data_IF_324144982205
#
_entry.id   IF_324144982205
#
_cell.length_a   1.000
_cell.length_b   1.000
_cell.length_c   1.000
_cell.angle_alpha   90.00
_cell.angle_beta   90.00
_cell.angle_gamma   90.00
#
_symmetry.space_group_name_H-M   'P 1'
#
loop_
_entity.id
_entity.type
_entity.pdbx_description
1 polymer ?
#
# COMPACT_ATOMS: atom_id res chain seq x y z
N UNK A 1 8.99 42.47 26.82
CA UNK A 1 10.35 41.84 26.79
C UNK A 1 10.01 40.45 27.48
N UNK A 2 10.62 39.31 26.82
CA UNK A 2 10.40 37.55 27.68
C UNK A 2 11.06 37.70 28.21
N UNK A 3 10.61 37.29 29.34
CA UNK A 3 10.93 37.15 31.01
C UNK A 3 11.74 35.90 30.95
N UNK A 4 13.11 36.17 31.88
CA UNK A 4 14.45 35.03 31.66
C UNK A 4 13.64 33.35 31.94
N UNK A 5 12.33 33.29 32.34
CA UNK A 5 12.13 31.61 33.22
C UNK A 5 10.98 31.22 31.75
N UNK A 6 10.83 32.01 30.89
CA UNK A 6 9.94 31.87 29.95
C UNK A 6 11.25 31.08 28.96
N UNK A 7 12.09 31.44 28.85
CA UNK A 7 13.08 31.11 27.52
C UNK A 7 13.61 30.12 28.27
N UNK A 8 13.66 30.08 29.41
CA UNK A 8 14.61 28.90 30.13
C UNK A 8 13.19 27.44 29.84
N UNK A 9 12.29 28.11 30.45
CA UNK A 9 11.31 26.55 30.15
C UNK A 9 11.14 25.73 28.46
N UNK A 10 11.10 27.34 27.41
CA UNK A 10 11.16 27.45 26.22
C UNK A 10 12.71 26.01 25.72
N UNK A 11 14.05 26.70 26.37
CA UNK A 11 15.06 25.74 25.99
C UNK A 11 14.82 24.41 26.96
N UNK A 12 14.11 24.17 27.95
CA UNK A 12 13.96 22.71 28.20
C UNK A 12 12.87 22.35 27.34
N UNK A 13 12.32 22.40 26.88
CA UNK A 13 11.30 21.80 25.99
C UNK A 13 11.45 21.52 25.20
N UNK A 14 12.28 22.51 24.16
CA UNK A 14 13.41 22.03 23.14
C UNK A 14 13.80 20.50 23.16
N UNK A 15 14.89 21.11 24.73
CA UNK A 15 15.61 19.60 24.61
C UNK A 15 15.09 18.34 24.65
N UNK A 16 13.61 18.46 25.45
CA UNK A 16 12.76 17.63 25.76
C UNK A 16 12.20 17.04 24.69
N UNK A 17 11.91 17.86 23.21
CA UNK A 17 11.19 17.24 22.32
C UNK A 17 12.72 16.76 21.25
N UNK A 18 13.84 17.21 21.40
CA UNK A 18 15.21 16.65 20.71
C UNK A 18 15.52 14.83 20.81
N UNK A 19 15.36 15.02 22.32
CA UNK A 19 15.62 13.63 22.69
C UNK A 19 14.06 12.69 22.07
N UNK A 20 12.91 13.06 22.52
CA UNK A 20 11.91 12.31 21.51
C UNK A 20 12.23 12.08 20.20
N UNK A 21 12.87 12.99 19.47
CA UNK A 21 12.68 12.73 17.80
C UNK A 21 14.46 11.69 17.89
N UNK A 22 15.10 12.19 18.53
CA UNK A 22 16.38 11.69 18.32
C UNK A 22 15.83 9.75 18.91
N UNK A 23 14.97 10.02 19.60
CA UNK A 23 14.81 7.98 19.96
C UNK A 23 14.05 7.61 18.56
N UNK A 24 12.94 8.67 18.28
CA UNK A 24 12.12 8.42 16.82
C UNK A 24 12.95 7.86 15.71
N UNK A 25 13.95 8.56 15.14
CA UNK A 25 15.09 8.57 14.34
C UNK A 25 15.71 7.04 14.68
N UNK A 26 16.17 6.85 15.74
CA UNK A 26 16.66 5.23 15.83
C UNK A 26 16.12 3.97 15.56
N UNK A 27 14.50 4.62 16.19
CA UNK A 27 13.62 3.31 16.22
C UNK A 27 13.53 3.39 14.41
N UNK A 28 12.97 4.36 13.28
CA UNK A 28 13.06 4.31 12.64
C UNK A 28 13.86 3.88 11.34
N UNK A 29 15.19 3.94 11.70
CA UNK A 29 16.44 3.40 11.36
C UNK A 29 16.81 1.98 11.25
N UNK A 30 16.51 1.91 12.42
CA UNK A 30 16.26 -0.03 12.86
C UNK A 30 15.23 -0.47 11.81
N UNK A 31 13.92 -0.08 12.05
CA UNK A 31 12.81 -0.65 11.28
C UNK A 31 13.05 -0.18 9.52
N UNK A 32 13.69 0.43 9.30
CA UNK A 32 14.13 0.93 7.68
C UNK A 32 15.11 -0.15 7.33
N UNK A 33 16.15 -0.34 8.18
CA UNK A 33 17.45 -1.48 7.82
C UNK A 33 16.44 -3.17 7.78
N UNK A 34 15.67 -3.44 8.68
CA UNK A 34 14.74 -4.74 8.52
C UNK A 34 14.25 -4.65 7.13
N UNK A 35 13.30 -3.78 7.08
CA UNK A 35 12.45 -3.40 5.74
C UNK A 35 13.21 -3.59 4.68
N UNK A 36 14.39 -3.20 4.23
CA UNK A 36 14.94 -3.40 3.62
C UNK A 36 16.36 -4.88 3.37
N UNK A 37 16.36 -5.37 4.48
CA UNK A 37 16.97 -6.65 4.00
C UNK A 37 15.96 -7.63 4.19
N UNK A 38 14.18 -7.77 4.83
CA UNK A 38 13.37 -8.64 4.08
C UNK A 38 12.92 -8.53 2.20
N UNK A 39 12.99 -6.73 1.78
CA UNK A 39 13.02 -6.62 0.43
C UNK A 39 14.13 -7.56 -0.23
N UNK A 40 15.26 -6.97 0.02
CA UNK A 40 16.46 -8.27 -0.61
C UNK A 40 16.37 -9.31 -0.69
N UNK A 41 15.81 -9.61 0.73
CA UNK A 41 15.29 -11.26 0.99
C UNK A 41 14.29 -12.47 -0.42
N UNK A 42 13.35 -11.23 -0.55
CA UNK A 42 12.35 -11.41 -1.02
C UNK A 42 12.74 -10.85 -3.20
N UNK A 43 13.06 -10.18 -3.51
CA UNK A 43 13.34 -10.11 -4.58
C UNK A 43 13.84 -11.45 -5.14
N UNK A 44 14.80 -12.21 -4.64
CA UNK A 44 15.33 -12.80 -5.80
C UNK A 44 14.21 -14.02 -6.52
N UNK A 45 13.38 -14.42 -5.50
CA UNK A 45 12.13 -14.98 -5.31
C UNK A 45 11.04 -14.19 -6.78
N UNK A 46 10.71 -13.06 -6.58
CA UNK A 46 9.96 -12.30 -7.60
C UNK A 46 10.61 -12.15 -8.54
N UNK A 47 11.67 -12.18 -9.02
CA UNK A 47 12.13 -11.81 -10.22
C UNK A 47 12.14 -13.46 -11.21
N UNK A 48 12.92 -14.69 -10.26
CA UNK A 48 12.94 -15.86 -10.42
C UNK A 48 11.18 -16.30 -11.19
N UNK A 49 10.30 -16.13 -9.80
CA UNK A 49 9.06 -16.62 -10.57
C UNK A 49 8.69 -15.61 -11.90
N UNK A 50 8.36 -14.39 -11.67
CA UNK A 50 8.18 -13.65 -13.03
C UNK A 50 9.01 -14.34 -14.54
N UNK A 51 10.25 -14.51 -13.90
CA UNK A 51 10.97 -14.87 -15.27
C UNK A 51 10.55 -16.36 -15.46
N UNK A 52 9.70 -17.64 -14.82
CA UNK A 52 9.18 -18.72 -15.16
C UNK A 52 8.25 -18.54 -15.61
N UNK A 53 7.22 -17.74 -15.22
CA UNK A 53 5.97 -17.32 -15.64
C UNK A 53 5.89 -16.61 -17.11
N UNK A 54 7.11 -16.03 -17.19
CA UNK A 54 7.04 -15.87 -18.69
C UNK A 54 7.46 -16.57 -20.01
N UNK A 55 8.11 -17.56 -19.01
CA UNK A 55 8.89 -18.78 -20.11
C UNK A 55 7.58 -19.39 -20.20
N UNK A 56 6.72 -19.89 -19.52
CA UNK A 56 5.79 -20.62 -20.02
C UNK A 56 4.91 -19.84 -21.13
N UNK A 57 4.26 -18.67 -20.81
CA UNK A 57 3.48 -17.91 -21.56
C UNK A 57 4.22 -17.64 -23.20
N UNK A 58 5.41 -17.96 -23.11
CA UNK A 58 6.27 -17.86 -24.31
C UNK A 58 6.16 -19.20 -25.06
N UNK A 59 5.64 -20.53 -24.25
CA UNK A 59 5.78 -21.17 -24.85
C UNK A 59 4.43 -21.84 -24.92
N UNK A 60 3.26 -21.32 -24.38
CA UNK A 60 2.02 -22.12 -24.68
C UNK A 60 1.18 -20.57 -25.14
N UNK A 61 1.17 -20.19 -26.01
CA UNK A 61 1.17 -18.47 -26.71
C UNK A 61 -0.75 -18.98 -26.68
N UNK A 62 -1.31 -19.91 -27.08
CA UNK A 62 -2.77 -19.80 -27.13
C UNK A 62 -3.60 -20.38 -25.67
N UNK A 63 -2.56 -20.42 -24.58
CA UNK A 63 -3.35 -20.80 -22.93
C UNK A 63 -4.53 -19.75 -23.05
N UNK A 64 -5.50 -20.45 -22.81
CA UNK A 64 -6.90 -19.57 -22.20
C UNK A 64 -6.85 -19.84 -21.01
N UNK A 65 -6.94 -19.33 -19.55
CA UNK A 65 -6.64 -19.08 -18.23
C UNK A 65 -7.67 -18.00 -18.22
N UNK A 66 -7.97 -17.64 -17.23
CA UNK A 66 -8.84 -16.64 -16.72
C UNK A 66 -8.20 -15.48 -15.81
N UNK A 67 -7.01 -16.14 -15.30
CA UNK A 67 -5.68 -15.44 -14.98
C UNK A 67 -4.68 -14.29 -16.38
N UNK A 68 -4.98 -14.80 -17.86
CA UNK A 68 -4.60 -14.35 -18.62
C UNK A 68 -5.52 -13.63 -19.41
N UNK A 69 -6.47 -13.43 -19.11
CA UNK A 69 -7.59 -13.35 -19.70
C UNK A 69 -7.61 -11.82 -19.59
N UNK A 70 -6.85 -11.04 -20.97
CA UNK A 70 -7.20 -9.42 -21.19
C UNK A 70 -8.73 -9.43 -21.50
N UNK A 71 -9.41 -8.34 -21.03
CA UNK A 71 -10.72 -8.06 -21.14
C UNK A 71 -10.57 -6.75 -22.42
N UNK A 72 -10.03 -7.31 -23.54
CA UNK A 72 -9.80 -6.69 -24.43
C UNK A 72 -10.72 -6.37 -25.56
N UNK A 73 -11.61 -7.33 -25.11
CA UNK A 73 -12.87 -7.46 -26.12
C UNK A 73 -13.89 -6.27 -25.36
N UNK A 74 -13.46 -5.64 -24.24
CA UNK A 74 -14.14 -4.96 -23.20
C UNK A 74 -14.16 -3.55 -23.60
N UNK A 75 -15.04 -2.93 -23.47
CA UNK A 75 -14.99 -0.95 -24.05
C UNK A 75 -14.17 -0.93 -22.32
N UNK A 76 -13.28 0.02 -22.27
CA UNK A 76 -12.48 0.27 -21.08
C UNK A 76 -13.41 1.07 -19.89
N UNK A 77 -14.75 1.58 -20.23
CA UNK A 77 -15.43 2.33 -19.32
C UNK A 77 -16.32 0.67 -18.62
N UNK A 78 -16.09 0.13 -19.24
CA UNK A 78 -16.96 -2.03 -18.65
C UNK A 78 -16.28 -2.68 -17.60
N UNK A 79 -14.72 -2.30 -18.23
CA UNK A 79 -13.85 -3.27 -16.93
C UNK A 79 -13.96 -2.80 -15.57
N UNK A 80 -13.78 -4.22 -15.25
CA UNK A 80 -13.54 -3.98 -13.68
C UNK A 80 -12.37 -3.72 -13.30
N UNK A 81 -12.11 -2.67 -12.52
CA UNK A 81 -10.66 -2.36 -12.33
C UNK A 81 -10.37 -2.58 -10.39
N UNK A 82 -9.61 -3.42 -10.37
CA UNK A 82 -9.07 -3.57 -8.90
C UNK A 82 -7.95 -2.99 -8.40
N UNK A 83 -8.23 -1.77 -7.40
CA UNK A 83 -6.65 -0.95 -6.80
C UNK A 83 -6.81 -1.30 -5.88
N UNK A 84 -5.27 -1.22 -5.25
CA UNK A 84 -4.67 -2.23 -4.21
C UNK A 84 -3.75 -0.50 -4.12
N UNK A 85 -4.36 0.53 -2.94
CA UNK A 85 -3.35 1.65 -2.70
C UNK A 85 -2.98 1.01 -1.11
N UNK A 86 -1.75 0.70 -1.06
CA UNK A 86 -0.60 0.94 0.00
C UNK A 86 -0.45 1.98 0.39
N UNK A 87 -0.41 2.73 2.36
CA UNK A 87 -0.21 3.51 2.94
C UNK A 87 0.15 3.25 3.73
N UNK A 88 0.67 4.21 5.05
CA UNK A 88 1.46 3.77 6.07
C UNK A 88 0.23 3.96 7.09
N UNK A 89 0.08 3.25 8.60
CA UNK A 89 -0.95 3.25 9.64
C UNK A 89 -0.42 4.55 10.13
N UNK A 90 0.40 5.15 10.35
CA UNK A 90 0.86 6.79 11.24
C UNK A 90 1.18 7.36 9.83
N UNK A 91 1.04 9.10 10.32
CA UNK A 91 1.96 9.93 9.79
C UNK A 91 3.11 10.11 10.09
N UNK A 92 3.79 11.47 9.94
CA UNK A 92 5.18 11.60 9.94
C UNK A 92 5.82 11.10 8.92
N UNK A 93 5.20 10.67 7.50
CA UNK A 93 6.16 10.55 6.59
C UNK A 93 6.09 11.53 5.40
N UNK A 94 5.78 13.10 5.74
CA UNK A 94 5.87 13.37 4.95
C UNK A 94 4.87 13.24 3.72
N UNK A 95 4.75 13.93 2.71
CA UNK A 95 3.81 14.14 1.83
C UNK A 95 3.92 12.81 1.15
N UNK A 96 4.65 11.69 1.42
CA UNK A 96 4.53 10.39 0.40
C UNK A 96 2.73 9.90 0.38
N UNK A 97 2.37 9.89 1.45
CA UNK A 97 1.02 9.13 1.38
C UNK A 97 -0.21 10.32 0.94
N UNK A 98 -0.35 11.26 1.64
CA UNK A 98 -1.13 12.08 0.84
C UNK A 98 -1.07 12.42 -1.06
N UNK A 99 0.67 12.34 -1.49
CA UNK A 99 0.33 11.64 -3.15
C UNK A 99 -0.06 11.24 -3.53
N UNK A 100 -0.13 9.55 -3.11
CA UNK A 100 -0.59 7.86 -3.22
C UNK A 100 -2.01 8.62 -3.18
N UNK A 101 -2.71 9.08 -2.15
CA UNK A 101 -4.32 9.28 -1.75
C UNK A 101 -4.74 10.14 -2.95
N UNK A 102 -3.96 11.14 -3.08
CA UNK A 102 -4.43 12.06 -4.20
C UNK A 102 -4.41 11.35 -5.72
N UNK A 103 -3.35 10.68 -6.10
CA UNK A 103 -2.94 9.76 -7.37
C UNK A 103 -3.91 8.39 -7.46
N UNK A 104 -4.31 8.02 -6.35
CA UNK A 104 -5.62 6.72 -6.50
C UNK A 104 -6.99 7.71 -6.75
N UNK A 105 -7.17 8.90 -5.81
CA UNK A 105 -8.41 9.18 -6.03
C UNK A 105 -8.78 9.67 -7.26
N UNK A 106 -7.93 10.48 -8.29
CA UNK A 106 -7.63 10.64 -9.70
C UNK A 106 -8.02 9.40 -10.68
N UNK A 107 -7.44 8.53 -10.15
CA UNK A 107 -7.54 7.03 -10.80
C UNK A 107 -8.99 6.63 -11.13
N UNK A 108 -9.31 6.52 -9.36
CA UNK A 108 -10.77 5.81 -9.13
C UNK A 108 -11.67 6.61 -9.80
N UNK A 109 -11.46 8.24 -10.24
CA UNK A 109 -12.63 8.90 -10.98
C UNK A 109 -12.58 8.54 -12.21
N UNK A 110 -11.28 8.34 -12.86
CA UNK A 110 -11.47 8.03 -14.26
C UNK A 110 -11.93 6.35 -14.29
N UNK A 111 -12.32 5.28 -13.50
CA UNK A 111 -12.79 3.99 -13.85
C UNK A 111 -14.08 4.00 -12.63
N UNK A 112 -15.37 4.39 -13.07
CA UNK A 112 -16.34 4.06 -11.98
C UNK A 112 -16.33 2.76 -11.77
N UNK A 113 -16.46 2.05 -12.79
CA UNK A 113 -16.37 0.78 -12.35
C UNK A 113 -15.15 -0.12 -12.19
N UNK A 114 -14.93 0.18 -10.04
CA UNK A 114 -13.68 -0.30 -9.78
C UNK A 114 -14.08 -0.99 -8.45
N UNK A 115 -12.89 -1.82 -7.91
CA UNK A 115 -13.00 -2.33 -6.52
C UNK A 115 -11.50 -1.87 -5.84
N UNK A 116 -11.76 -1.23 -4.95
CA UNK A 116 -10.92 -0.68 -4.20
C UNK A 116 -10.23 -1.53 -3.02
N UNK A 117 -9.00 -1.52 -2.94
CA UNK A 117 -8.59 -2.44 -1.59
C UNK A 117 -7.62 -1.39 -0.96
N UNK A 118 -7.80 -1.35 0.61
CA UNK A 118 -6.78 -0.30 1.26
C UNK A 118 -5.92 -0.74 2.05
N UNK A 119 -4.59 -0.84 2.05
CA UNK A 119 -3.77 -1.14 3.37
C UNK A 119 -2.99 0.05 3.72
N UNK A 120 -3.05 0.05 4.95
CA UNK A 120 -2.70 1.06 6.08
C UNK A 120 -3.87 2.15 6.27
N UNK A 121 -4.12 2.34 7.37
CA UNK A 121 -4.86 3.11 8.09
C UNK A 121 -5.09 4.47 8.57
N UNK A 122 -4.21 5.24 7.24
CA UNK A 122 -4.13 6.36 6.86
C UNK A 122 -4.83 6.42 5.57
N UNK A 123 -4.92 5.28 5.10
CA UNK A 123 -5.63 5.03 3.65
C UNK A 123 -6.90 5.09 3.70
N UNK A 124 -7.08 4.15 4.71
CA UNK A 124 -8.57 3.44 5.41
C UNK A 124 -9.53 4.84 5.92
N UNK A 125 -9.14 5.61 6.55
CA UNK A 125 -9.51 7.26 7.22
C UNK A 125 -9.63 8.30 5.79
N UNK A 126 -8.75 8.02 5.03
CA UNK A 126 -8.90 8.53 4.07
C UNK A 126 -9.98 9.20 2.92
N UNK A 127 -10.42 7.48 2.79
CA UNK A 127 -11.17 7.24 1.78
C UNK A 127 -12.40 7.16 2.49
N UNK A 128 -12.86 6.45 3.47
CA UNK A 128 -13.87 6.90 4.62
C UNK A 128 -14.27 8.21 4.71
N UNK A 129 -13.44 9.37 5.04
CA UNK A 129 -14.11 10.85 5.09
C UNK A 129 -14.47 11.36 3.66
N UNK A 130 -14.63 10.38 2.24
CA UNK A 130 -14.50 11.15 1.61
C UNK A 130 -15.99 10.19 1.06
N UNK A 131 -16.50 9.14 2.18
CA UNK A 131 -17.33 8.09 1.30
C UNK A 131 -16.93 6.98 0.23
N UNK A 132 -15.96 7.21 0.20
CA UNK A 132 -15.35 6.11 -1.33
C UNK A 132 -15.36 5.06 -0.24
N UNK A 133 -16.08 4.34 -1.61
CA UNK A 133 -16.43 2.55 -0.55
C UNK A 133 -14.96 1.91 -0.99
N UNK A 134 -14.78 1.24 0.37
CA UNK A 134 -14.05 0.44 0.38
C UNK A 134 -14.39 -1.42 0.44
N UNK A 135 -13.80 -2.19 -0.38
CA UNK A 135 -14.00 -3.25 -0.94
C UNK A 135 -14.06 -4.31 0.32
N UNK A 136 -12.74 -3.80 0.81
CA UNK A 136 -11.65 -5.01 1.58
C UNK A 136 -10.76 -3.81 2.29
N UNK A 137 -10.86 -4.16 3.61
CA UNK A 137 -10.02 -3.42 4.23
C UNK A 137 -8.98 -4.28 4.91
N UNK A 138 -7.75 -3.75 5.57
CA UNK A 138 -6.43 -5.33 6.00
C UNK A 138 -5.71 -4.35 7.04
N UNK A 139 -6.61 -4.26 8.10
CA UNK A 139 -5.82 -3.49 9.37
C UNK A 139 -4.08 -4.26 9.44
N UNK A 140 -3.66 -3.40 9.94
CA UNK A 140 -1.83 -3.71 10.74
C UNK A 140 -0.83 -4.58 9.71
N UNK A 141 -1.45 -4.65 8.48
CA UNK A 141 -0.49 -5.37 7.49
C UNK A 141 0.88 -4.82 7.56
N UNK A 142 0.84 -3.53 7.22
CA UNK A 142 1.92 -2.50 6.25
C UNK A 142 2.81 -2.44 7.84
N UNK A 143 2.41 -2.90 9.05
CA UNK A 143 3.63 -2.74 10.30
C UNK A 143 4.65 -3.84 10.44
N UNK A 144 3.94 -5.42 9.83
CA UNK A 144 4.36 -6.67 10.11
C UNK A 144 3.86 -7.78 9.15
N UNK A 145 4.41 -7.38 7.63
CA UNK A 145 4.16 -7.85 6.29
C UNK A 145 4.62 -9.60 6.74
N UNK A 146 3.53 -10.76 6.32
CA UNK A 146 3.56 -11.78 6.62
C UNK A 146 3.31 -12.35 5.07
N UNK A 147 4.25 -13.60 4.74
CA UNK A 147 3.42 -14.30 3.65
C UNK A 147 1.97 -14.61 4.00
N UNK A 148 1.50 -14.87 5.08
CA UNK A 148 0.00 -15.47 5.71
C UNK A 148 -0.76 -14.03 5.14
N UNK A 149 -0.46 -13.35 6.11
CA UNK A 149 -1.23 -11.86 5.26
C UNK A 149 -1.18 -11.71 3.80
N UNK A 150 0.16 -11.69 3.13
CA UNK A 150 -0.14 -11.52 1.83
C UNK A 150 -0.75 -12.65 0.68
N UNK A 151 -0.70 -13.58 1.02
CA UNK A 151 -1.95 -14.78 0.65
C UNK A 151 -3.15 -14.40 1.15
N UNK A 152 -3.57 -13.92 2.27
CA UNK A 152 -4.77 -13.54 2.34
C UNK A 152 -5.26 -11.87 1.33
N UNK A 153 -4.60 -11.42 1.23
CA UNK A 153 -4.52 -9.64 0.44
C UNK A 153 -5.10 -10.63 -0.97
N UNK A 154 -4.29 -11.72 -1.92
CA UNK A 154 -3.99 -11.87 -2.91
C UNK A 154 -5.17 -12.71 -3.08
N UNK A 155 -5.58 -13.64 -2.17
CA UNK A 155 -6.86 -14.91 -2.17
C UNK A 155 -8.49 -13.58 -2.80
N UNK A 156 -8.28 -12.61 -1.27
CA UNK A 156 -9.29 -11.62 -1.37
C UNK A 156 -9.45 -10.63 -2.57
N UNK A 157 -8.42 -10.22 -3.28
CA UNK A 157 -7.83 -9.73 -4.36
C UNK A 157 -8.73 -10.90 -5.47
N UNK A 158 -8.24 -11.87 -5.96
CA UNK A 158 -8.61 -12.26 -6.48
C UNK A 158 -10.09 -13.18 -6.52
N UNK A 159 -10.48 -13.38 -5.55
CA UNK A 159 -12.04 -13.93 -5.87
C UNK A 159 -12.93 -12.51 -5.86
N UNK A 160 -12.75 -11.16 -5.69
CA UNK A 160 -13.57 -10.40 -6.15
C UNK A 160 -13.28 -9.75 -7.51
N UNK A 161 -12.23 -9.66 -8.09
CA UNK A 161 -11.83 -9.23 -9.29
C UNK A 161 -12.05 -10.04 -10.28
N UNK A 162 -11.34 -11.47 -9.96
CA UNK A 162 -12.04 -12.34 -11.33
C UNK A 162 -13.63 -12.74 -11.22
N UNK A 163 -14.22 -13.44 -12.80
CA UNK A 163 -15.15 -13.42 -13.08
C UNK A 163 -15.34 -14.87 -12.20
N UNK A 164 -16.65 -14.78 -11.40
CA UNK A 164 -17.19 -15.87 -10.49
C UNK A 164 -17.39 -16.63 -11.72
N UNK A 165 -17.13 -17.68 -11.68
CA UNK A 165 -17.11 -19.13 -13.04
C UNK A 165 -18.56 -19.83 -12.11
N UNK A 166 -19.94 -19.13 -12.61
CA UNK A 166 -21.39 -19.47 -12.04
C UNK A 166 -21.33 -21.18 -12.25
#
# INVERSE_FOLDING_TARGET
MANTKEIQDRIKSINDTLKITNAMYMISSSKLKKSKKMLADTEPYFFTLQSEMSRILRHLPDMEDIYFKTNEDKLPEDRKVGYIVITADKGLAGSYNHNILKMAEEHLKNHPNHSLFVLGELGRHYFEQRGIEIEKQFHYTVQNPTLNRARNIAVSYTHLTLPTIA
#
